data_IF_465235508101
#
_entry.id   IF_465235508101
#
_cell.length_a   1.000
_cell.length_b   1.000
_cell.length_c   1.000
_cell.angle_alpha   90.00
_cell.angle_beta   90.00
_cell.angle_gamma   90.00
#
_symmetry.space_group_name_H-M   'P 1'
#
loop_
_entity.id
_entity.type
_entity.pdbx_description
1 polymer ?
#
# COMPACT_ATOMS: atom_id res chain seq x y z
N UNK A 1 13.23 -3.10 2.64
CA UNK A 1 11.64 -3.31 1.88
C UNK A 1 11.44 -4.73 2.23
N UNK A 2 10.09 -4.98 2.55
CA UNK A 2 9.46 -5.68 2.47
C UNK A 2 9.13 -5.82 1.42
N UNK A 3 9.07 -6.76 0.23
CA UNK A 3 8.64 -6.62 -1.12
C UNK A 3 7.57 -8.05 -1.31
N UNK A 4 6.16 -7.87 -1.16
CA UNK A 4 5.21 -8.45 -1.68
C UNK A 4 4.83 -8.99 -3.37
N UNK A 5 5.27 -10.19 -3.70
CA UNK A 5 5.21 -11.08 -5.15
C UNK A 5 3.92 -11.67 -5.21
N UNK A 6 3.21 -12.03 -4.14
CA UNK A 6 1.40 -12.52 -4.15
C UNK A 6 0.58 -12.03 -3.06
N UNK A 7 -0.81 -12.33 -3.99
CA UNK A 7 -1.83 -11.64 -3.00
C UNK A 7 -1.91 -12.29 -1.42
N UNK A 8 -1.20 -13.88 -1.45
CA UNK A 8 -1.34 -14.47 0.03
C UNK A 8 -0.25 -14.27 0.77
N UNK A 9 1.01 -14.25 0.26
CA UNK A 9 1.87 -13.00 1.01
C UNK A 9 1.01 -11.71 1.93
N UNK A 10 0.71 -10.90 1.28
CA UNK A 10 -0.21 -9.79 1.71
C UNK A 10 -1.10 -10.09 2.68
N UNK A 11 -2.15 -10.94 2.57
CA UNK A 11 -3.25 -11.45 3.50
C UNK A 11 -2.24 -11.86 4.61
N UNK A 12 -1.37 -13.04 4.26
CA UNK A 12 -0.82 -13.45 5.69
C UNK A 12 0.08 -12.27 6.60
N UNK A 13 0.42 -11.50 5.93
CA UNK A 13 0.92 -10.50 6.66
C UNK A 13 0.04 -9.35 7.66
N UNK A 14 -0.94 -9.15 6.98
CA UNK A 14 -2.19 -8.51 7.34
C UNK A 14 -2.36 -8.93 9.14
N UNK A 15 -2.43 -10.35 8.96
CA UNK A 15 -3.37 -11.48 9.58
C UNK A 15 -2.07 -11.35 10.88
N UNK A 16 -1.02 -11.58 10.59
CA UNK A 16 -0.28 -11.99 11.31
C UNK A 16 1.10 -11.36 12.05
N UNK A 17 1.59 -10.04 11.08
CA UNK A 17 2.59 -9.41 11.20
C UNK A 17 2.23 -7.78 11.11
N UNK A 18 1.09 -7.71 11.22
CA UNK A 18 0.60 -5.96 10.77
C UNK A 18 0.60 -5.21 12.53
N UNK A 19 1.91 -4.32 12.57
CA UNK A 19 1.57 -3.39 14.23
C UNK A 19 0.97 -2.90 14.58
N UNK A 20 -0.59 -2.61 13.91
CA UNK A 20 -1.82 -1.61 14.21
C UNK A 20 -2.53 -2.30 13.86
N UNK A 21 -3.57 -2.73 14.60
CA UNK A 21 -5.54 -3.75 14.39
C UNK A 21 -5.54 -2.31 14.46
N UNK A 22 -5.86 -1.25 13.17
CA UNK A 22 -6.64 -0.13 12.79
C UNK A 22 -7.86 -0.49 11.52
N UNK A 23 -8.63 0.15 11.38
CA UNK A 23 -9.93 -0.46 10.26
C UNK A 23 -9.24 -0.38 9.44
N UNK A 24 -8.05 0.42 8.62
CA UNK A 24 -7.18 0.44 7.36
C UNK A 24 -6.83 -1.14 7.10
N UNK A 25 -6.32 -1.82 7.93
CA UNK A 25 -5.71 -3.48 8.23
C UNK A 25 -7.00 -3.96 7.96
N UNK A 26 -8.28 -3.94 8.57
CA UNK A 26 -9.53 -4.81 8.09
C UNK A 26 -10.02 -4.43 6.97
N UNK A 27 -10.09 -3.30 6.37
CA UNK A 27 -10.45 -2.93 5.08
C UNK A 27 -9.52 -3.44 3.61
N UNK A 28 -8.02 -3.51 3.97
CA UNK A 28 -7.60 -4.20 3.12
C UNK A 28 -7.17 -5.51 3.31
N UNK A 29 -7.53 -6.26 4.29
CA UNK A 29 -8.08 -7.81 4.35
C UNK A 29 -9.03 -8.26 3.61
N UNK A 30 -10.22 -7.87 4.05
CA UNK A 30 -11.70 -7.73 3.20
C UNK A 30 -11.55 -7.53 1.95
N UNK A 31 -10.41 -6.49 0.82
CA UNK A 31 -10.11 -6.37 -0.49
C UNK A 31 -9.34 -7.45 -0.65
N UNK A 32 -8.05 -7.71 0.04
CA UNK A 32 -7.46 -8.93 -0.44
C UNK A 32 -8.42 -10.17 -0.69
N UNK A 33 -8.99 -10.40 0.53
CA UNK A 33 -9.90 -11.74 0.41
C UNK A 33 -11.08 -11.64 -0.25
N UNK A 34 -11.64 -10.28 -1.09
CA UNK A 34 -12.22 -10.02 -2.54
C UNK A 34 -11.97 -10.85 -3.54
N UNK A 35 -10.26 -10.05 -3.44
CA UNK A 35 -9.58 -10.72 -4.91
C UNK A 35 -9.34 -11.50 -4.62
N UNK A 36 -8.77 -12.42 -3.97
CA UNK A 36 -8.74 -13.64 -4.06
C UNK A 36 -9.88 -14.74 -4.88
N UNK A 37 -11.19 -13.97 -4.06
CA UNK A 37 -12.10 -14.95 -4.35
C UNK A 37 -12.75 -14.50 -5.86
N UNK A 38 -11.98 -13.48 -6.75
CA UNK A 38 -12.05 -13.18 -8.07
C UNK A 38 -13.26 -12.27 -7.56
N UNK A 39 -13.77 -11.51 -6.68
CA UNK A 39 -14.99 -10.79 -6.57
C UNK A 39 -14.89 -9.22 -7.16
N UNK A 40 -13.11 -8.82 -7.13
CA UNK A 40 -12.90 -7.55 -6.67
C UNK A 40 -11.22 -7.31 -8.11
N UNK A 41 -11.03 -6.30 -8.63
CA UNK A 41 -9.60 -6.95 -9.21
C UNK A 41 -8.87 -6.53 -8.25
N UNK A 42 -7.64 -7.24 -8.71
CA UNK A 42 -6.27 -7.04 -7.73
C UNK A 42 -5.27 -5.61 -7.66
N UNK A 43 -6.18 -4.63 -8.30
CA UNK A 43 -5.67 -3.42 -7.71
C UNK A 43 -6.15 -2.62 -7.34
N UNK A 44 -7.54 -3.03 -6.54
CA UNK A 44 -8.58 -2.29 -5.76
C UNK A 44 -8.01 -2.96 -4.21
N UNK A 45 -7.41 -4.06 -4.08
CA UNK A 45 -6.46 -4.83 -3.14
C UNK A 45 -5.17 -4.18 -3.23
N UNK A 46 -4.63 -3.86 -4.20
CA UNK A 46 -3.41 -2.94 -4.25
C UNK A 46 -3.24 -1.51 -3.45
N UNK A 47 -4.44 -1.03 -3.51
CA UNK A 47 -4.89 0.07 -3.16
C UNK A 47 -5.39 0.25 -2.07
N UNK A 48 -6.06 -0.49 -1.80
CA UNK A 48 -6.26 -1.34 -0.15
C UNK A 48 -5.07 -1.35 0.83
N UNK A 49 -4.45 -2.52 0.47
CA UNK A 49 -3.05 -2.76 0.99
C UNK A 49 -2.09 -1.41 1.12
N UNK A 50 -1.97 -0.50 0.30
CA UNK A 50 -1.36 0.86 0.25
C UNK A 50 -1.85 1.86 1.54
N UNK A 51 -3.11 1.91 1.43
CA UNK A 51 -3.87 3.18 2.35
C UNK A 51 -3.56 2.38 3.81
N UNK A 52 -3.63 1.17 3.91
CA UNK A 52 -3.67 0.13 5.70
C UNK A 52 -1.47 0.33 5.87
N UNK A 53 -0.68 0.64 4.40
CA UNK A 53 0.84 0.79 4.75
C UNK A 53 0.87 1.78 5.18
N UNK A 54 0.37 2.80 4.72
CA UNK A 54 0.31 4.19 5.02
C UNK A 54 -0.17 4.19 6.55
N UNK A 55 -1.63 3.82 6.67
CA UNK A 55 -1.86 4.29 8.13
C UNK A 55 -0.88 3.63 9.54
N UNK A 56 -0.26 2.60 9.42
CA UNK A 56 0.79 2.09 9.80
C UNK A 56 2.20 2.29 9.76
N UNK A 57 1.91 3.83 9.13
CA UNK A 57 3.47 4.49 8.84
C UNK A 57 4.25 3.89 8.51
N UNK A 58 4.89 2.89 7.54
CA UNK A 58 4.95 2.73 6.43
C UNK A 58 4.77 3.50 4.83
N UNK A 59 5.95 3.95 4.25
CA UNK A 59 5.86 4.41 3.24
C UNK A 59 6.07 3.42 2.12
N UNK A 60 5.09 3.17 0.80
CA UNK A 60 6.07 2.25 -0.11
C UNK A 60 6.74 3.18 -1.10
N UNK A 61 7.88 2.82 -1.81
CA UNK A 61 9.18 2.93 -2.46
C UNK A 61 8.56 3.48 -3.21
N UNK A 62 7.35 2.80 -4.70
CA UNK A 62 6.81 4.04 -5.34
C UNK A 62 6.35 5.18 -5.12
N UNK A 63 5.83 5.36 -3.83
CA UNK A 63 5.90 7.01 -3.42
C UNK A 63 6.47 7.65 -3.25
N UNK A 64 8.12 6.98 -2.90
CA UNK A 64 9.30 7.41 -2.65
C UNK A 64 10.01 8.16 -3.87
N UNK A 65 9.80 7.26 -4.76
CA UNK A 65 10.21 7.36 -6.60
C UNK A 65 9.10 9.15 -7.51
N UNK A 66 7.62 8.35 -6.51
CA UNK A 66 7.08 10.13 -7.02
C UNK A 66 7.53 11.18 -6.51
N UNK A 67 7.96 11.25 -5.41
CA UNK A 67 7.87 12.64 -4.20
C UNK A 67 9.42 12.78 -4.60
N UNK A 68 10.20 12.27 -4.80
CA UNK A 68 11.62 12.38 -5.47
C UNK A 68 11.74 13.10 -6.71
N UNK A 69 10.73 12.66 -7.88
CA UNK A 69 10.74 13.06 -9.20
C UNK A 69 9.67 14.49 -8.87
N UNK A 70 8.79 15.27 -7.90
CA UNK A 70 7.90 16.22 -7.89
C UNK A 70 9.09 17.12 -7.24
N UNK A 71 10.25 17.09 -6.28
CA UNK A 71 10.91 18.04 -5.77
C UNK A 71 12.42 18.39 -6.93
N UNK A 72 12.24 17.18 -8.03
CA UNK A 72 13.37 18.25 -8.77
C UNK A 72 12.86 18.82 -10.26
N UNK A 73 10.95 19.05 -10.75
CA UNK A 73 10.32 19.65 -11.32
C UNK A 73 10.42 20.98 -10.68
N UNK A 74 10.85 21.87 -9.95
CA UNK A 74 10.77 23.36 -9.63
C UNK A 74 12.00 23.42 -9.73
N UNK A 75 12.82 24.64 -10.65
CA UNK A 75 13.52 25.55 -10.65
C UNK A 75 12.05 26.87 -11.03
N UNK A 76 11.55 26.80 -10.80
CA UNK A 76 10.72 28.69 -10.57
C UNK A 76 11.82 29.39 -10.15
N UNK A 77 12.63 29.42 -11.25
CA UNK A 77 13.83 30.80 -10.98
C UNK A 77 13.50 32.09 -11.03
N UNK A 78 13.63 32.92 -9.73
CA UNK A 78 14.54 34.28 -9.57
C UNK A 78 12.96 35.42 -9.70
N UNK A 79 13.35 35.95 -8.68
CA UNK A 79 12.75 37.32 -8.42
C UNK A 79 13.68 38.24 -9.34
#
# INVERSE_FOLDING_TARGET
MQKFSTIEQVKYWLLKRWPIADEARLTALKQVEAAMDCLVPVGVARRAFTAAARSAGFIPEDLVGYTARRAVEHPVGCA
#
